data_IF_297541503433
#
_entry.id   IF_297541503433
#
_cell.length_a   1.000
_cell.length_b   1.000
_cell.length_c   1.000
_cell.angle_alpha   90.00
_cell.angle_beta   90.00
_cell.angle_gamma   90.00
#
_symmetry.space_group_name_H-M   'P 1'
#
loop_
_entity.id
_entity.type
_entity.pdbx_description
1 polymer ?
#
# COMPACT_ATOMS: atom_id res chain seq x y z
N UNK A 1 -1.60 21.21 -58.26
CA UNK A 1 -3.12 20.85 -58.14
C UNK A 1 -3.34 20.56 -57.68
N UNK A 2 -3.52 21.28 -56.31
CA UNK A 2 -4.51 21.13 -55.05
C UNK A 2 -6.08 20.61 -55.50
N UNK A 3 -7.04 19.64 -55.50
CA UNK A 3 -8.30 19.22 -55.39
C UNK A 3 -9.24 19.34 -53.98
N UNK A 4 -9.91 20.26 -54.14
CA UNK A 4 -10.88 21.04 -53.15
C UNK A 4 -11.92 20.35 -53.21
N UNK A 5 -13.11 19.96 -52.10
CA UNK A 5 -14.51 20.43 -52.11
C UNK A 5 -15.27 19.20 -52.64
N UNK A 6 -16.34 18.50 -52.17
CA UNK A 6 -17.18 18.57 -50.71
C UNK A 6 -18.04 17.70 -50.03
N UNK A 7 -18.21 17.53 -48.74
CA UNK A 7 -19.69 17.63 -48.81
C UNK A 7 -20.33 17.26 -47.45
N UNK A 8 -20.54 18.48 -47.19
CA UNK A 8 -21.96 18.03 -45.77
C UNK A 8 -22.08 18.18 -44.32
N UNK A 9 -22.20 18.73 -43.61
CA UNK A 9 -22.93 18.86 -42.12
C UNK A 9 -24.41 18.02 -42.59
N UNK A 10 -24.75 16.95 -41.38
CA UNK A 10 -26.06 17.33 -40.65
C UNK A 10 -26.14 16.81 -39.27
N UNK A 11 -26.21 17.25 -37.80
CA UNK A 11 -27.19 18.21 -37.80
C UNK A 11 -27.32 18.45 -36.43
N UNK A 12 -27.68 19.48 -35.67
CA UNK A 12 -28.02 19.63 -34.06
C UNK A 12 -29.14 19.38 -33.67
N UNK A 13 -29.19 18.66 -32.57
CA UNK A 13 -30.93 18.15 -31.82
C UNK A 13 -29.94 17.98 -30.39
N UNK A 14 -29.88 18.82 -29.21
CA UNK A 14 -31.10 19.39 -28.41
C UNK A 14 -31.66 18.57 -27.56
N UNK A 15 -31.05 18.29 -26.22
CA UNK A 15 -32.06 18.21 -24.99
C UNK A 15 -32.55 16.59 -24.62
N UNK A 16 -31.86 15.87 -23.68
CA UNK A 16 -32.36 15.67 -22.68
C UNK A 16 -31.88 15.52 -21.38
N UNK A 17 -32.00 16.66 -20.15
CA UNK A 17 -31.92 16.56 -19.15
C UNK A 17 -32.51 15.29 -18.72
N UNK A 18 -31.54 14.30 -17.58
CA UNK A 18 -31.88 13.07 -16.75
C UNK A 18 -30.85 13.52 -15.52
N UNK A 19 -31.75 14.49 -14.66
CA UNK A 19 -30.70 14.60 -13.39
C UNK A 19 -30.84 13.10 -12.97
N UNK A 20 -30.37 12.28 -12.62
CA UNK A 20 -30.34 11.18 -11.93
C UNK A 20 -29.66 11.62 -10.26
N UNK A 21 -30.21 12.09 -9.58
CA UNK A 21 -29.25 12.81 -8.61
C UNK A 21 -29.63 11.34 -7.17
N UNK A 22 -28.86 10.08 -7.58
CA UNK A 22 -28.74 9.28 -6.62
C UNK A 22 -27.85 9.92 -5.56
N UNK A 23 -28.53 10.09 -4.50
CA UNK A 23 -28.08 10.94 -3.07
C UNK A 23 -27.97 9.39 -2.29
N UNK A 24 -26.58 8.70 -3.08
CA UNK A 24 -25.82 7.65 -1.81
C UNK A 24 -25.02 8.64 -1.45
N UNK A 25 -26.16 8.77 -0.06
CA UNK A 25 -24.92 8.80 1.56
C UNK A 25 -24.33 8.15 1.42
N UNK A 26 -23.12 8.23 0.80
CA UNK A 26 -21.86 7.38 1.35
C UNK A 26 -21.18 8.40 2.33
N UNK A 27 -21.70 8.13 3.99
CA UNK A 27 -21.15 8.44 5.04
C UNK A 27 -19.41 8.25 4.83
N UNK A 28 -18.73 9.57 3.96
CA UNK A 28 -17.42 9.05 3.84
C UNK A 28 -17.36 8.95 5.81
N UNK A 29 -17.10 7.50 6.10
CA UNK A 29 -16.31 7.67 7.19
C UNK A 29 -14.62 8.29 7.31
N UNK A 30 -14.36 9.37 7.52
CA UNK A 30 -13.62 10.25 7.73
C UNK A 30 -12.36 9.06 8.92
N UNK A 31 -11.72 8.18 7.70
CA UNK A 31 -10.52 7.50 7.71
C UNK A 31 -9.51 8.86 8.30
N UNK A 32 -9.69 9.16 9.62
CA UNK A 32 -9.11 10.11 10.08
C UNK A 32 -7.46 9.93 10.00
N UNK A 33 -6.38 10.20 9.76
CA UNK A 33 -5.01 9.69 9.38
C UNK A 33 -4.77 9.27 10.93
N UNK A 34 -3.38 8.28 10.79
CA UNK A 34 -2.23 8.55 12.12
C UNK A 34 -1.85 9.66 11.64
N UNK A 35 -0.90 10.06 12.85
CA UNK A 35 -1.02 11.44 13.62
C UNK A 35 0.80 10.97 13.27
N UNK A 36 1.54 11.98 12.39
CA UNK A 36 3.06 11.38 12.35
C UNK A 36 4.09 11.85 13.68
N UNK A 37 3.22 12.59 14.39
CA UNK A 37 3.81 12.89 15.70
C UNK A 37 3.99 11.64 16.60
N UNK A 38 3.66 10.61 16.37
CA UNK A 38 3.47 9.73 17.68
C UNK A 38 3.73 8.29 16.99
N UNK A 39 4.63 8.06 15.82
CA UNK A 39 5.56 6.63 15.79
C UNK A 39 5.46 5.54 16.57
N UNK A 40 5.92 5.63 17.50
CA UNK A 40 5.25 4.77 19.06
C UNK A 40 4.63 4.15 18.87
N UNK A 41 3.23 4.13 17.96
CA UNK A 41 2.05 3.72 18.07
C UNK A 41 2.39 2.30 16.97
N UNK A 42 3.13 2.26 16.39
CA UNK A 42 3.74 1.12 15.42
C UNK A 42 4.05 -0.06 16.10
N UNK A 43 4.88 0.33 17.74
CA UNK A 43 5.73 -0.70 18.20
C UNK A 43 4.61 -2.05 18.35
N UNK A 44 5.27 -3.03 17.86
CA UNK A 44 4.44 -4.11 18.82
C UNK A 44 4.25 -5.01 17.48
N UNK A 45 3.51 -5.79 18.03
CA UNK A 45 2.95 -7.47 16.73
C UNK A 45 2.17 -6.79 16.02
N UNK A 46 1.75 -7.31 14.62
CA UNK A 46 0.95 -7.17 13.62
C UNK A 46 0.27 -8.31 13.32
N UNK A 47 -0.53 -8.61 12.83
CA UNK A 47 -1.14 -9.89 12.53
C UNK A 47 -2.13 -9.84 11.16
N UNK A 48 -1.31 -10.12 10.32
CA UNK A 48 -2.34 -9.64 9.15
C UNK A 48 -4.21 -10.37 8.90
N UNK A 49 -5.10 -9.78 8.88
CA UNK A 49 -6.23 -10.09 8.47
C UNK A 49 -6.71 -10.42 7.32
N UNK A 50 -6.39 -11.44 7.07
CA UNK A 50 -6.82 -12.05 5.44
C UNK A 50 -8.46 -11.78 5.25
N UNK A 51 -9.60 -11.90 6.37
CA UNK A 51 -10.93 -11.41 5.59
C UNK A 51 -10.70 -10.36 5.15
N UNK A 52 -10.05 -9.36 5.73
CA UNK A 52 -10.23 -7.88 5.52
C UNK A 52 -9.36 -7.22 4.26
N UNK A 53 -8.45 -8.31 4.10
CA UNK A 53 -7.16 -7.65 2.84
C UNK A 53 -7.78 -7.89 1.65
N UNK A 54 -7.52 -7.12 1.18
CA UNK A 54 -7.55 -7.69 -1.07
C UNK A 54 -6.29 -8.02 -1.22
N UNK A 55 -5.95 -9.01 -1.30
CA UNK A 55 -4.38 -9.45 -1.82
C UNK A 55 -4.44 -9.06 -3.33
N UNK A 56 -3.21 -8.83 -3.96
CA UNK A 56 -2.81 -8.38 -5.28
C UNK A 56 -3.43 -10.05 -6.38
N UNK A 57 -2.86 -9.16 -7.08
CA UNK A 57 -2.71 -10.57 -8.42
C UNK A 57 -0.99 -11.02 -8.33
N UNK A 58 -0.29 -10.46 -7.82
CA UNK A 58 1.18 -10.99 -7.31
C UNK A 58 0.85 -12.41 -6.79
N UNK A 59 1.87 -13.50 -7.44
CA UNK A 59 1.79 -14.36 -6.72
C UNK A 59 2.91 -14.36 -5.43
N UNK A 60 3.56 -13.65 -5.04
CA UNK A 60 4.46 -13.26 -4.10
C UNK A 60 3.53 -12.25 -3.11
N UNK A 61 2.58 -12.08 -3.12
CA UNK A 61 0.96 -11.71 -2.32
C UNK A 61 0.35 -12.65 -1.23
N UNK A 62 0.31 -13.37 -1.89
CA UNK A 62 -0.75 -14.74 -2.12
C UNK A 62 -0.37 -15.01 -0.41
N UNK A 63 -0.23 -14.77 0.52
CA UNK A 63 0.01 -14.79 1.79
C UNK A 63 -0.97 -15.98 2.74
N UNK A 64 -0.33 -16.67 3.18
CA UNK A 64 -1.34 -17.48 4.00
C UNK A 64 -1.53 -16.83 5.31
N UNK A 65 0.00 -16.30 5.73
CA UNK A 65 -0.07 -15.79 7.40
C UNK A 65 0.78 -14.32 7.20
N UNK A 66 0.78 -13.30 7.55
CA UNK A 66 1.92 -12.70 7.85
C UNK A 66 2.24 -11.82 9.07
N UNK A 67 2.96 -11.96 9.72
CA UNK A 67 2.88 -11.30 11.17
C UNK A 67 4.13 -9.79 10.92
N UNK A 68 4.13 -8.71 11.09
CA UNK A 68 4.89 -7.89 11.25
C UNK A 68 5.06 -7.00 12.55
N UNK A 69 6.66 -7.00 13.00
CA UNK A 69 6.72 -6.83 14.58
C UNK A 69 7.36 -5.88 14.53
N UNK A 70 7.67 -4.40 14.82
CA UNK A 70 8.16 -3.20 15.02
C UNK A 70 8.77 -3.46 16.29
N UNK A 71 10.33 -3.23 16.77
CA UNK A 71 10.55 -3.28 18.33
C UNK A 71 11.50 -1.97 18.25
N UNK A 72 11.53 -0.87 17.06
CA UNK A 72 11.60 0.56 17.22
C UNK A 72 11.30 1.59 15.95
N UNK A 73 10.51 2.73 16.32
CA UNK A 73 10.01 3.25 15.54
C UNK A 73 9.90 4.52 16.24
N UNK A 74 10.50 5.64 15.28
CA UNK A 74 10.81 6.91 15.96
C UNK A 74 10.51 7.58 14.40
N UNK A 75 10.57 8.88 14.96
CA UNK A 75 10.54 10.08 13.53
C UNK A 75 11.72 10.14 12.55
N UNK A 76 12.94 9.38 12.82
CA UNK A 76 13.98 9.17 12.26
C UNK A 76 15.17 7.96 11.93
N UNK A 77 14.39 6.76 12.60
CA UNK A 77 14.72 5.59 12.56
C UNK A 77 13.85 4.32 13.25
N UNK A 78 13.80 3.27 12.38
CA UNK A 78 12.88 2.33 12.40
C UNK A 78 13.64 0.75 12.25
N UNK A 79 12.81 0.27 13.11
CA UNK A 79 13.26 -1.59 13.02
C UNK A 79 12.08 -2.41 13.44
N UNK A 80 12.19 -3.60 12.70
CA UNK A 80 11.06 -4.69 12.24
C UNK A 80 11.51 -6.12 11.96
N UNK A 81 10.83 -7.18 12.52
CA UNK A 81 10.98 -7.96 11.72
C UNK A 81 9.22 -8.26 11.74
N UNK A 82 9.73 -9.45 10.17
CA UNK A 82 8.85 -10.27 9.49
C UNK A 82 8.82 -11.51 9.33
N UNK A 83 7.55 -12.13 9.52
CA UNK A 83 7.43 -13.63 9.10
C UNK A 83 6.10 -13.74 8.34
N UNK A 84 6.35 -14.25 7.15
CA UNK A 84 5.66 -14.15 6.17
C UNK A 84 5.54 -15.76 5.85
N UNK A 85 4.61 -15.98 5.58
CA UNK A 85 4.04 -17.91 5.37
C UNK A 85 3.24 -17.53 3.90
N UNK A 86 3.72 -17.82 2.73
CA UNK A 86 3.56 -18.46 1.87
C UNK A 86 3.37 -19.42 0.86
N UNK A 87 2.20 -20.06 0.51
CA UNK A 87 2.18 -21.52 0.27
C UNK A 87 2.98 -22.11 0.79
N UNK A 88 2.42 -21.89 2.13
CA UNK A 88 2.75 -23.03 3.24
C UNK A 88 4.59 -23.42 3.49
N UNK A 89 4.78 -22.00 3.24
CA UNK A 89 6.60 -21.79 3.50
C UNK A 89 6.60 -20.34 4.01
N UNK A 90 7.17 -20.52 5.31
CA UNK A 90 7.29 -19.33 5.92
C UNK A 90 8.90 -18.82 5.63
N UNK A 91 8.96 -17.50 5.68
CA UNK A 91 10.03 -16.43 5.15
C UNK A 91 9.86 -15.79 6.24
N UNK A 92 11.41 -15.42 6.86
CA UNK A 92 11.41 -14.47 7.78
C UNK A 92 12.58 -13.48 7.41
N UNK A 93 12.62 -12.38 7.93
CA UNK A 93 13.50 -11.41 7.24
C UNK A 93 13.40 -9.64 7.83
N UNK A 94 14.06 -9.31 8.32
CA UNK A 94 14.04 -7.99 9.36
C UNK A 94 14.52 -6.76 8.35
N UNK A 95 14.16 -5.67 9.02
CA UNK A 95 14.99 -4.35 8.40
C UNK A 95 14.89 -3.19 9.70
N UNK A 96 15.95 -2.99 9.72
CA UNK A 96 16.93 -1.53 11.19
C UNK A 96 17.34 -0.65 10.22
N UNK A 97 17.21 0.94 10.14
CA UNK A 97 17.75 1.80 9.92
C UNK A 97 17.14 3.08 9.91
N UNK A 98 17.64 3.92 9.59
CA UNK A 98 17.11 5.32 9.40
C UNK A 98 16.43 5.63 8.15
N UNK A 99 15.19 6.26 8.97
CA UNK A 99 14.20 6.84 7.64
C UNK A 99 14.51 8.43 7.07
N UNK A 100 15.54 8.26 5.89
CA UNK A 100 15.80 9.05 4.95
C UNK A 100 15.37 9.05 3.93
N UNK A 101 14.98 8.09 3.41
CA UNK A 101 14.59 7.16 2.09
C UNK A 101 16.09 6.42 0.89
N UNK A 102 16.85 6.60 1.59
CA UNK A 102 18.03 5.68 1.30
C UNK A 102 17.47 3.97 1.21
N UNK A 103 18.24 3.40 -0.05
CA UNK A 103 17.31 1.64 0.60
C UNK A 103 18.47 1.29 0.77
N UNK A 104 18.10 0.51 1.78
CA UNK A 104 18.80 -0.24 2.52
C UNK A 104 18.65 -1.78 2.65
N UNK A 105 19.82 -2.84 2.78
CA UNK A 105 18.99 -4.33 2.69
C UNK A 105 18.41 -4.60 3.64
N UNK A 106 17.43 -5.90 3.10
CA UNK A 106 16.65 -6.27 3.77
C UNK A 106 17.72 -7.62 4.93
N UNK A 107 17.61 -8.08 6.15
CA UNK A 107 18.26 -8.64 6.45
C UNK A 107 17.59 -10.36 6.25
N UNK A 108 18.25 -11.26 5.54
CA UNK A 108 17.46 -12.66 5.26
C UNK A 108 16.66 -12.74 3.89
N UNK A 109 16.86 -11.43 2.86
CA UNK A 109 16.63 -11.82 1.64
C UNK A 109 18.02 -10.76 0.69
N UNK A 110 17.32 -10.99 -0.70
CA UNK A 110 18.39 -10.57 -1.24
C UNK A 110 17.73 -8.93 -1.94
N UNK A 111 16.71 -8.56 -1.18
CA UNK A 111 15.97 -7.14 -1.73
C UNK A 111 16.32 -5.91 -0.57
N UNK A 112 15.72 -4.82 -0.90
CA UNK A 112 16.24 -3.93 -0.17
C UNK A 112 14.98 -2.56 0.41
N UNK A 113 14.48 -2.26 1.33
CA UNK A 113 13.75 -0.99 1.82
C UNK A 113 14.78 0.52 1.73
N UNK A 114 13.82 1.33 1.72
CA UNK A 114 13.82 2.77 1.81
C UNK A 114 12.78 3.07 2.76
N UNK A 115 12.66 4.49 3.53
CA UNK A 115 11.18 4.55 4.21
C UNK A 115 11.65 6.00 4.54
N UNK A 116 10.41 6.70 4.20
CA UNK A 116 9.67 8.14 4.04
C UNK A 116 8.93 8.94 5.25
N UNK A 117 8.72 9.18 6.08
CA UNK A 117 7.67 9.57 6.40
C UNK A 117 6.84 10.62 5.50
N UNK A 118 5.49 10.83 5.29
CA UNK A 118 5.09 11.30 4.05
C UNK A 118 3.80 11.80 5.18
N UNK A 119 3.35 13.14 5.52
CA UNK A 119 2.28 13.52 6.54
C UNK A 119 2.13 12.65 7.67
N UNK A 120 0.87 11.53 7.03
CA UNK A 120 0.69 10.78 8.54
C UNK A 120 0.46 9.32 7.84
N UNK A 121 1.34 8.97 6.95
CA UNK A 121 2.04 7.89 6.42
C UNK A 121 3.50 7.64 6.84
N UNK A 122 3.67 6.44 6.86
CA UNK A 122 5.30 6.14 6.61
C UNK A 122 4.69 4.78 5.03
N UNK A 123 5.55 5.75 4.23
CA UNK A 123 5.95 5.52 3.13
C UNK A 123 6.92 4.36 2.81
N UNK A 124 7.04 3.19 2.41
CA UNK A 124 8.24 2.11 2.20
C UNK A 124 8.56 1.91 0.89
N UNK A 125 9.93 2.14 0.05
CA UNK A 125 9.89 1.90 -1.01
C UNK A 125 10.62 0.21 -1.02
N UNK A 126 10.16 -0.70 -1.81
CA UNK A 126 10.93 -1.70 -1.91
C UNK A 126 11.73 -2.03 -2.93
N UNK A 127 13.04 -2.63 -3.49
CA UNK A 127 13.48 -3.71 -4.54
C UNK A 127 13.44 -4.85 -3.84
N UNK A 128 12.72 -5.65 -3.97
CA UNK A 128 12.97 -7.28 -4.20
C UNK A 128 13.70 -8.29 -4.35
N UNK A 129 14.59 -7.30 -5.66
CA UNK A 129 15.39 -8.51 -6.24
C UNK A 129 14.35 -8.82 -7.93
N UNK A 130 14.58 -9.21 -8.77
CA UNK A 130 14.24 -9.82 -10.10
C UNK A 130 13.33 -9.11 -11.08
N UNK A 131 13.81 -7.23 -10.46
CA UNK A 131 12.30 -6.64 -11.25
C UNK A 131 11.52 -6.51 -10.84
N UNK A 132 11.27 -6.62 -9.40
CA UNK A 132 9.93 -6.64 -8.27
C UNK A 132 10.41 -5.20 -7.64
N UNK A 133 9.46 -4.42 -7.72
CA UNK A 133 9.46 -2.93 -6.80
C UNK A 133 8.19 -2.82 -6.30
N UNK A 134 8.01 -2.07 -5.18
CA UNK A 134 6.98 -1.83 -4.27
C UNK A 134 6.89 -0.72 -4.00
N UNK A 135 5.78 -0.11 -3.92
CA UNK A 135 5.72 1.37 -3.55
C UNK A 135 4.25 0.85 -1.91
N UNK A 136 4.59 1.19 -0.75
CA UNK A 136 4.04 0.76 0.00
C UNK A 136 3.39 2.28 1.12
N UNK A 137 2.03 2.74 1.14
CA UNK A 137 1.84 3.42 2.24
C UNK A 137 0.62 2.59 3.34
N UNK A 138 1.90 3.04 4.29
CA UNK A 138 1.13 2.72 5.60
C UNK A 138 0.77 3.53 6.57
N UNK A 139 -0.64 3.36 6.96
CA UNK A 139 -1.49 3.80 7.75
C UNK A 139 -2.09 3.81 8.95
N UNK A 140 -2.26 3.86 9.94
CA UNK A 140 -2.42 3.09 11.25
C UNK A 140 -4.46 3.97 11.89
N UNK A 141 -5.07 3.10 12.56
CA UNK A 141 -6.41 4.19 12.67
C UNK A 141 -5.97 4.24 13.85
N UNK A 142 -7.16 5.43 14.31
CA UNK A 142 -6.92 6.41 15.19
C UNK A 142 -6.82 5.75 16.59
N UNK A 143 -7.71 4.74 16.74
CA UNK A 143 -7.01 3.83 17.74
C UNK A 143 -6.01 3.06 17.98
N UNK A 144 -5.37 2.75 17.01
CA UNK A 144 -4.07 2.14 17.56
C UNK A 144 -4.28 0.85 16.92
N UNK A 145 -5.19 -0.15 16.34
CA UNK A 145 -5.71 -1.23 16.46
C UNK A 145 -5.29 -2.03 15.09
N UNK A 146 -5.38 -1.07 14.18
CA UNK A 146 -5.61 -1.30 12.63
C UNK A 146 -4.52 -0.70 11.92
N UNK A 147 -3.44 -1.43 11.25
CA UNK A 147 -3.00 -0.79 10.10
C UNK A 147 -3.51 -1.15 8.45
N UNK A 148 -3.36 -0.50 7.79
CA UNK A 148 -3.44 -0.35 6.38
C UNK A 148 -2.14 -0.20 5.26
N UNK A 149 -2.08 -1.07 5.00
CA UNK A 149 -0.72 -1.07 4.23
C UNK A 149 -1.07 -0.73 2.34
N UNK A 150 -1.54 -0.19 1.68
CA UNK A 150 -1.37 0.23 0.06
C UNK A 150 -0.44 0.17 -0.33
N UNK A 151 -0.53 -1.20 -1.26
CA UNK A 151 0.64 -1.63 -2.02
C UNK A 151 0.54 -1.60 -3.31
N UNK A 152 1.22 -0.85 -4.01
CA UNK A 152 1.60 -0.72 -5.50
C UNK A 152 2.86 -1.99 -5.62
N UNK A 153 2.59 -2.81 -6.40
CA UNK A 153 3.73 -3.45 -6.64
C UNK A 153 4.17 -3.39 -8.39
N UNK A 154 5.04 -4.01 -8.65
CA UNK A 154 5.57 -3.90 -10.70
C UNK A 154 6.37 -4.84 -10.32
N UNK A 155 5.90 -5.90 -11.17
CA UNK A 155 6.51 -7.23 -11.30
C UNK A 155 6.97 -7.21 -13.36
N UNK A 156 7.81 -8.03 -13.53
CA UNK A 156 7.77 -8.72 -14.81
C UNK A 156 6.66 -8.83 -15.43
N UNK A 157 5.08 -9.57 -14.97
CA UNK A 157 4.19 -9.50 -15.30
C UNK A 157 3.30 -8.06 -15.61
N UNK A 158 3.33 -7.31 -14.69
CA UNK A 158 2.82 -5.86 -15.21
C UNK A 158 2.13 -5.29 -13.35
N UNK A 159 2.02 -4.32 -13.54
CA UNK A 159 1.12 -3.65 -12.11
C UNK A 159 0.33 -4.35 -11.20
N UNK A 160 0.31 -4.45 -10.34
CA UNK A 160 -0.59 -5.15 -8.84
C UNK A 160 -1.22 -3.99 -7.89
N UNK A 161 -1.91 -4.37 -7.18
CA UNK A 161 -2.61 -3.56 -6.32
C UNK A 161 -3.09 -4.10 -4.68
N UNK A 162 -2.36 -4.22 -3.75
CA UNK A 162 -2.99 -4.82 -2.82
C UNK A 162 -3.63 -3.68 -1.63
N UNK A 163 -4.43 -4.05 -0.97
CA UNK A 163 -5.17 -3.46 0.56
C UNK A 163 -4.54 -4.18 1.84
N UNK A 164 -3.34 -4.56 2.38
CA UNK A 164 -3.44 -5.62 3.24
C UNK A 164 -3.99 -4.58 4.69
N UNK A 165 -4.38 -5.28 5.37
CA UNK A 165 -5.45 -4.82 6.60
C UNK A 165 -4.28 -5.81 8.09
N UNK A 166 -3.77 -5.22 8.66
CA UNK A 166 -2.91 -6.01 9.81
C UNK A 166 -3.84 -5.81 11.44
N UNK A 167 -3.79 -6.34 12.04
CA UNK A 167 -4.37 -6.31 13.30
C UNK A 167 -3.02 -6.33 14.22
N UNK A 168 -3.23 -5.24 15.69
CA UNK A 168 -2.23 -5.54 16.46
C UNK A 168 -2.74 -6.67 17.64
N UNK A 169 -1.91 -7.07 17.43
CA UNK A 169 -1.85 -7.91 18.32
C UNK A 169 -1.63 -7.55 19.78
N UNK A 170 -2.76 -7.69 21.14
CA UNK A 170 -2.45 -7.87 22.19
C UNK A 170 -1.69 -8.64 23.29
#
# INVERSE_FOLDING_TARGET
MIKTLKICAIGAAVCLLTIFSVQGTARAAGAEQFNGHHPEILIGKWVLDLKKSSLGSDPYEQFDAWTLTFTQVTTTALAWTSDATIHGQTLTFSWAGQIDGSMKPLIGTEGSDAYRWKKNALIRLSDLGHGETKLDVVTISRDGRTMTIRDRSTTPQGAALAILVLRRQD
#
